data_IF_958305138817
#
_entry.id   IF_958305138817
#
_cell.length_a   1.000
_cell.length_b   1.000
_cell.length_c   1.000
_cell.angle_alpha   90.00
_cell.angle_beta   90.00
_cell.angle_gamma   90.00
#
_symmetry.space_group_name_H-M   'P 1'
#
loop_
_entity.id
_entity.type
_entity.pdbx_description
1 polymer ?
#
# COMPACT_ATOMS: atom_id res chain seq x y z
N UNK A 1 15.17 4.06 3.04
CA UNK A 1 14.62 3.04 2.92
C UNK A 1 15.85 1.25 2.63
N UNK A 2 17.00 2.00 3.04
CA UNK A 2 17.82 0.73 2.73
C UNK A 2 18.28 -0.07 3.95
N UNK A 3 18.03 -0.17 5.07
CA UNK A 3 18.28 -1.18 5.80
C UNK A 3 17.70 -2.80 6.00
N UNK A 4 15.98 -2.55 5.66
CA UNK A 4 15.42 -3.35 5.29
C UNK A 4 15.68 -4.65 3.53
N UNK A 5 16.03 -3.73 3.00
CA UNK A 5 16.44 -4.73 1.92
C UNK A 5 17.82 -5.15 2.08
N UNK A 6 18.45 -4.42 2.48
CA UNK A 6 19.83 -4.79 2.74
C UNK A 6 19.87 -6.05 3.49
N UNK A 7 19.81 -5.95 4.72
CA UNK A 7 19.12 -7.42 5.53
C UNK A 7 18.45 -8.23 4.52
N UNK A 8 17.27 -8.07 4.20
CA UNK A 8 16.83 -9.32 3.45
C UNK A 8 17.62 -9.70 2.73
N UNK A 9 18.44 -9.52 1.54
CA UNK A 9 19.57 -9.30 0.85
C UNK A 9 20.38 -10.82 1.48
N UNK A 10 20.84 -10.65 2.42
CA UNK A 10 21.61 -11.50 3.50
C UNK A 10 20.89 -12.54 3.63
N UNK A 11 19.64 -12.87 3.80
CA UNK A 11 18.93 -14.03 3.42
C UNK A 11 18.33 -14.49 2.59
N UNK A 12 17.94 -13.79 1.34
CA UNK A 12 17.10 -13.95 0.32
C UNK A 12 17.44 -13.06 -0.85
N UNK A 13 18.81 -13.00 -1.92
CA UNK A 13 18.79 -11.84 -2.45
C UNK A 13 17.53 -11.75 -3.86
N UNK A 14 16.53 -12.66 -4.04
CA UNK A 14 15.55 -12.61 -5.21
C UNK A 14 14.27 -11.64 -4.48
N UNK A 15 14.19 -12.01 -2.99
CA UNK A 15 13.22 -11.34 -2.37
C UNK A 15 13.47 -10.27 -2.38
N UNK A 16 15.06 -9.61 -2.22
CA UNK A 16 15.73 -8.09 -1.53
C UNK A 16 16.02 -7.71 -3.24
N UNK A 17 15.10 -8.16 -4.23
CA UNK A 17 14.96 -7.89 -5.92
C UNK A 17 13.80 -7.75 -6.20
N UNK A 18 12.71 -7.84 -5.53
CA UNK A 18 11.62 -7.97 -5.44
C UNK A 18 10.90 -6.55 -5.55
N UNK A 19 10.13 -6.35 -6.69
CA UNK A 19 9.84 -4.82 -7.10
C UNK A 19 8.42 -4.71 -6.21
N UNK A 20 8.08 -5.80 -5.70
CA UNK A 20 6.59 -5.78 -5.22
C UNK A 20 6.72 -5.49 -3.44
N UNK A 21 8.00 -5.95 -3.33
CA UNK A 21 8.26 -5.74 -2.07
C UNK A 21 9.29 -4.05 -1.60
N UNK A 22 10.02 -4.29 -2.98
CA UNK A 22 11.41 -2.92 -2.64
C UNK A 22 10.60 -2.08 -4.11
N UNK A 23 9.84 -1.66 -3.92
CA UNK A 23 9.01 -0.76 -5.08
C UNK A 23 10.41 0.26 -5.98
N UNK A 24 10.25 0.29 -6.85
CA UNK A 24 11.10 0.91 -8.10
C UNK A 24 10.64 2.77 -8.03
N UNK A 25 11.64 3.47 -8.21
CA UNK A 25 11.08 4.33 -8.05
C UNK A 25 10.19 5.08 -9.04
N UNK A 26 9.85 4.49 -9.85
CA UNK A 26 8.92 4.68 -10.85
C UNK A 26 7.51 4.02 -10.49
N UNK A 27 7.34 2.96 -9.31
CA UNK A 27 6.02 2.46 -8.47
C UNK A 27 6.19 3.37 -7.34
N UNK A 28 7.02 3.66 -6.75
CA UNK A 28 7.09 4.43 -5.54
C UNK A 28 6.00 5.99 -5.66
N UNK A 29 6.95 6.44 -6.92
CA UNK A 29 6.23 7.76 -7.36
C UNK A 29 4.57 7.72 -7.72
N UNK A 30 3.61 6.41 -7.70
CA UNK A 30 2.18 6.36 -7.80
C UNK A 30 2.04 5.61 -6.58
N UNK A 31 2.75 5.62 -5.31
CA UNK A 31 2.10 5.37 -3.67
C UNK A 31 1.81 6.48 -3.31
N UNK A 32 0.03 5.91 -2.51
CA UNK A 32 -0.08 7.12 -2.23
C UNK A 32 -0.75 6.19 -0.35
N UNK A 33 -0.08 7.75 0.60
CA UNK A 33 -0.40 6.81 1.96
C UNK A 33 -1.99 7.12 1.93
N UNK A 34 -2.47 6.45 2.44
CA UNK A 34 -4.08 6.63 3.41
C UNK A 34 -4.02 7.86 4.14
N UNK A 35 -4.39 9.14 4.32
CA UNK A 35 -4.26 9.88 5.63
C UNK A 35 -5.79 9.32 6.43
N UNK A 36 -5.50 9.80 7.45
CA UNK A 36 -7.23 9.77 8.14
C UNK A 36 -7.98 10.68 7.62
N UNK A 37 -9.20 10.06 7.91
CA UNK A 37 -10.72 10.55 6.78
C UNK A 37 -11.30 11.29 8.37
N UNK A 38 -12.19 12.64 8.40
CA UNK A 38 -12.53 12.58 9.31
C UNK A 38 -14.16 12.25 9.15
N UNK A 39 -15.25 11.96 10.32
CA UNK A 39 -16.32 11.50 10.21
C UNK A 39 -17.33 11.46 9.22
N UNK A 40 -17.75 12.90 8.26
CA UNK A 40 -18.43 12.88 7.18
C UNK A 40 -17.83 12.04 6.29
N UNK A 41 -16.17 11.90 5.58
CA UNK A 41 -15.41 11.58 4.55
C UNK A 41 -15.56 9.38 4.91
N UNK A 42 -15.64 9.37 6.42
CA UNK A 42 -15.39 7.98 6.62
C UNK A 42 -16.68 7.17 6.28
N UNK A 43 -18.44 8.31 6.67
CA UNK A 43 -19.55 7.84 6.36
C UNK A 43 -19.09 7.65 4.71
N UNK A 44 -19.61 8.75 4.05
CA UNK A 44 -19.66 8.39 2.67
C UNK A 44 -18.63 7.36 1.93
N UNK A 45 -17.37 7.39 2.37
CA UNK A 45 -16.76 6.01 1.31
C UNK A 45 -17.49 4.14 2.07
N UNK A 46 -17.91 4.77 2.98
CA UNK A 46 -18.58 3.54 3.98
C UNK A 46 -19.55 3.44 3.39
N UNK A 47 -20.42 4.11 3.42
CA UNK A 47 -22.24 4.25 2.79
C UNK A 47 -21.81 3.08 0.85
N UNK A 48 -20.96 4.32 0.26
CA UNK A 48 -20.36 4.12 -1.08
C UNK A 48 -19.47 2.19 -1.32
N UNK A 49 -19.16 1.98 -0.50
CA UNK A 49 -18.47 0.94 -0.76
C UNK A 49 -19.21 -0.26 0.30
N UNK A 50 -20.56 -0.19 0.92
CA UNK A 50 -21.95 -1.40 0.94
C UNK A 50 -22.55 -1.16 0.26
N UNK A 51 -22.85 -0.21 -1.01
CA UNK A 51 -23.47 0.09 -1.79
C UNK A 51 -23.28 -0.98 -3.31
N UNK A 52 -21.65 -0.55 -3.21
CA UNK A 52 -21.03 -1.28 -4.49
C UNK A 52 -20.81 -3.00 -3.95
N UNK A 53 -20.66 -3.36 -2.77
CA UNK A 53 -20.85 -4.68 -2.19
C UNK A 53 -22.04 -5.78 -2.05
N UNK A 54 -23.19 -5.24 -2.49
CA UNK A 54 -24.01 -5.69 -3.12
C UNK A 54 -25.41 -6.24 -1.76
N UNK A 55 -25.28 -5.34 -0.47
CA UNK A 55 -25.57 -5.45 0.32
C UNK A 55 -26.79 -4.23 0.50
N UNK A 56 -26.89 -3.73 -0.95
CA UNK A 56 -27.94 -2.92 -0.72
C UNK A 56 -29.46 -3.60 -1.61
#
# INVERSE_FOLDING_TARGET
>A
MKGAQEEMAKFDAKQAKNELIFPTAATYKKLHVFRGLNASEQLKFSTAFQKVAGNG
#
